data_IF_148237059155
#
_entry.id   IF_148237059155
#
_cell.length_a   1.000
_cell.length_b   1.000
_cell.length_c   1.000
_cell.angle_alpha   90.00
_cell.angle_beta   90.00
_cell.angle_gamma   90.00
#
_symmetry.space_group_name_H-M   'P 1'
#
loop_
_entity.id
_entity.type
_entity.pdbx_description
1 polymer ?
#
# COMPACT_ATOMS: atom_id res chain seq x y z
N UNK A 1 15.55 -25.82 -4.34
CA UNK A 1 15.04 -24.77 -4.80
C UNK A 1 13.40 -24.50 -4.17
N UNK A 2 13.46 -23.69 -3.70
CA UNK A 2 12.52 -23.49 -2.63
C UNK A 2 11.39 -23.19 -3.82
N UNK A 3 10.23 -24.00 -4.14
CA UNK A 3 9.06 -23.18 -4.41
C UNK A 3 8.54 -22.42 -3.26
N UNK A 4 8.69 -20.98 -3.25
CA UNK A 4 7.66 -19.91 -2.58
C UNK A 4 6.33 -20.56 -2.89
N UNK A 5 5.60 -21.05 -1.73
CA UNK A 5 4.10 -21.43 -1.84
C UNK A 5 3.85 -19.81 -1.88
N UNK A 6 2.63 -19.17 -3.46
CA UNK A 6 2.41 -18.43 -3.87
C UNK A 6 0.97 -17.91 -2.58
N UNK A 7 1.50 -18.04 -0.88
CA UNK A 7 0.04 -17.33 -0.67
C UNK A 7 -0.84 -16.94 -1.06
N UNK A 8 -1.97 -16.98 -0.52
CA UNK A 8 -3.44 -16.84 -0.73
C UNK A 8 -3.19 -15.18 -1.35
N UNK A 9 -3.31 -14.51 -2.41
CA UNK A 9 -3.66 -13.07 -2.82
C UNK A 9 -4.43 -12.60 -1.77
N UNK A 10 -4.31 -11.25 -1.03
CA UNK A 10 -5.51 -10.88 -0.38
C UNK A 10 -6.01 -9.74 -1.12
N UNK A 11 -5.54 -8.65 -1.69
CA UNK A 11 -5.84 -7.80 -2.37
C UNK A 11 -4.68 -7.80 -3.75
N UNK A 12 -5.53 -6.98 -4.60
CA UNK A 12 -4.32 -6.57 -5.35
C UNK A 12 -4.76 -4.77 -6.01
N UNK A 13 -3.89 -4.24 -6.32
CA UNK A 13 -3.85 -2.68 -6.29
C UNK A 13 -3.08 -2.51 -7.49
N UNK A 14 -3.89 -1.72 -8.75
CA UNK A 14 -2.72 -1.58 -9.33
C UNK A 14 -1.91 0.06 -9.03
N UNK A 15 -0.79 0.24 -9.29
CA UNK A 15 -0.22 1.68 -8.89
C UNK A 15 0.78 2.10 -10.17
N UNK A 16 0.93 3.10 -9.94
CA UNK A 16 1.23 4.01 -11.66
C UNK A 16 2.63 3.20 -11.54
N UNK A 17 3.10 3.47 -13.02
CA UNK A 17 3.77 3.04 -13.81
C UNK A 17 5.06 4.14 -13.03
N UNK A 18 6.49 3.56 -13.43
CA UNK A 18 7.76 4.44 -13.50
C UNK A 18 8.43 4.89 -14.96
N UNK A 19 7.18 5.60 -15.69
CA UNK A 19 8.02 6.15 -16.58
C UNK A 19 8.80 6.60 -16.69
N UNK A 20 9.20 7.37 -15.77
CA UNK A 20 10.39 8.32 -15.76
C UNK A 20 11.92 7.67 -16.21
N UNK A 21 11.93 6.32 -15.40
CA UNK A 21 13.07 5.33 -15.76
C UNK A 21 12.90 4.10 -16.58
N UNK A 22 11.91 5.12 -18.35
CA UNK A 22 11.73 4.13 -19.23
C UNK A 22 11.13 3.05 -19.47
N UNK A 23 10.21 2.78 -18.77
CA UNK A 23 9.28 2.23 -18.47
C UNK A 23 7.92 2.26 -19.20
N UNK A 24 7.52 2.59 -20.01
CA UNK A 24 6.24 3.09 -20.60
C UNK A 24 5.49 2.37 -20.50
N UNK A 25 5.48 0.65 -20.93
CA UNK A 25 4.27 -0.29 -21.66
C UNK A 25 4.49 -1.38 -20.59
N UNK A 26 4.80 -0.90 -18.69
CA UNK A 26 5.14 -1.53 -17.78
C UNK A 26 4.26 -1.48 -17.05
N UNK A 27 3.34 -1.87 -16.87
CA UNK A 27 2.24 -1.84 -15.35
C UNK A 27 2.50 -2.77 -14.25
N UNK A 28 2.80 -2.06 -13.13
CA UNK A 28 2.78 -2.38 -11.82
C UNK A 28 1.43 -2.72 -10.92
N UNK A 29 1.44 -4.11 -10.54
CA UNK A 29 -0.10 -4.35 -9.01
C UNK A 29 1.10 -4.44 -7.38
N UNK A 30 1.03 -3.62 -6.93
CA UNK A 30 0.71 -4.17 -5.08
C UNK A 30 0.00 -5.39 -5.14
N UNK A 31 0.57 -6.79 -4.35
CA UNK A 31 -0.14 -7.72 -4.40
C UNK A 31 0.16 -8.06 -2.66
N UNK A 32 -1.17 -8.08 -1.70
CA UNK A 32 -0.59 -8.06 -0.37
C UNK A 32 -1.09 -9.47 -0.37
N UNK A 33 -0.04 -10.00 0.70
CA UNK A 33 -0.44 -11.49 0.97
C UNK A 33 -1.24 -11.51 2.09
N UNK A 34 -0.46 -10.59 3.21
CA UNK A 34 -0.87 -10.55 4.55
C UNK A 34 -0.93 -8.81 5.06
N UNK A 35 -2.55 -9.17 5.55
CA UNK A 35 -2.71 -7.47 6.88
C UNK A 35 -3.14 -8.02 8.13
N UNK A 36 -2.88 -7.26 8.91
CA UNK A 36 -3.38 -7.57 10.56
C UNK A 36 -2.17 -6.80 11.47
N UNK A 37 -3.08 -6.15 12.42
CA UNK A 37 -2.49 -5.33 13.78
C UNK A 37 -1.67 -6.33 14.74
N UNK A 38 -0.24 -6.15 14.43
CA UNK A 38 0.33 -6.43 15.02
C UNK A 38 0.69 -6.70 16.83
N UNK A 39 0.45 -7.22 17.14
CA UNK A 39 0.05 -7.94 18.51
C UNK A 39 1.13 -7.68 19.66
N UNK A 40 2.15 -7.82 18.83
CA UNK A 40 3.61 -7.37 19.49
C UNK A 40 3.98 -5.90 19.86
N UNK A 41 3.46 -4.99 19.29
CA UNK A 41 3.80 -3.61 19.42
C UNK A 41 2.06 -3.03 19.59
N UNK A 42 1.72 -2.64 20.34
CA UNK A 42 0.35 -1.92 20.03
C UNK A 42 -0.08 -0.92 19.60
N UNK A 43 0.65 -0.31 18.74
CA UNK A 43 0.38 0.83 17.72
C UNK A 43 0.55 0.54 16.77
N UNK A 44 0.39 -0.73 15.77
CA UNK A 44 1.26 -1.15 14.57
C UNK A 44 0.02 -2.11 13.94
N UNK A 45 0.10 -1.06 12.67
CA UNK A 45 -0.75 -2.20 11.38
C UNK A 45 0.40 -2.97 10.40
N UNK A 46 0.34 -4.24 10.53
CA UNK A 46 1.30 -4.81 9.46
C UNK A 46 0.74 -5.23 8.22
N UNK A 47 1.42 -4.86 7.31
CA UNK A 47 1.30 -5.86 5.98
C UNK A 47 2.22 -6.11 5.13
N UNK A 48 2.03 -7.31 4.98
CA UNK A 48 3.01 -8.50 3.79
C UNK A 48 2.57 -7.87 2.18
N UNK A 49 3.72 -7.42 1.52
CA UNK A 49 3.05 -7.64 0.20
C UNK A 49 4.37 -7.76 -0.95
N UNK A 50 4.29 -8.16 -2.22
CA UNK A 50 5.03 -7.75 -3.30
C UNK A 50 4.21 -6.87 -4.45
N UNK A 51 5.45 -6.58 -5.35
CA UNK A 51 5.46 -5.92 -6.11
C UNK A 51 5.59 -7.04 -8.25
N UNK A 52 4.25 -6.78 -8.62
CA UNK A 52 4.25 -7.72 -9.98
C UNK A 52 4.60 -6.58 -10.71
N UNK A 53 5.04 -7.12 -11.92
CA UNK A 53 5.42 -6.53 -13.22
C UNK A 53 4.88 -7.12 -14.56
N UNK A 54 4.64 -6.54 -15.36
CA UNK A 54 3.37 -7.10 -16.55
C UNK A 54 3.72 -5.79 -17.83
N UNK A 55 4.13 -6.55 -18.95
CA UNK A 55 3.91 -6.13 -20.29
C UNK A 55 3.56 -6.70 -21.12
N UNK A 56 2.13 -5.93 -21.85
CA UNK A 56 1.50 -6.99 -22.82
C UNK A 56 0.67 -8.75 -21.79
N UNK A 57 0.23 -8.39 -20.94
CA UNK A 57 -0.28 -9.07 -20.03
C UNK A 57 0.86 -10.52 -19.68
N UNK A 58 2.00 -10.61 -20.49
CA UNK A 58 3.27 -11.02 -20.01
C UNK A 58 3.78 -10.79 -18.69
N UNK A 59 4.12 -11.99 -17.54
CA UNK A 59 4.76 -11.24 -16.36
C UNK A 59 6.58 -11.30 -16.75
N UNK A 60 6.58 -9.93 -16.33
CA UNK A 60 8.43 -9.43 -16.43
C UNK A 60 8.64 -9.06 -15.54
N UNK A 61 8.49 -9.55 -14.16
CA UNK A 61 9.08 -9.67 -12.78
C UNK A 61 10.06 -10.21 -12.39
N UNK A 62 10.57 -10.92 -13.19
CA UNK A 62 11.81 -11.66 -12.98
C UNK A 62 13.50 -10.55 -13.19
N UNK A 63 12.82 -8.97 -14.51
CA UNK A 63 13.91 -8.52 -14.84
C UNK A 63 13.81 -7.54 -13.76
N UNK A 64 13.38 -7.22 -12.62
CA UNK A 64 13.26 -6.59 -11.69
C UNK A 64 13.71 -7.33 -10.02
N UNK A 65 15.24 -6.59 -9.81
CA UNK A 65 15.77 -7.14 -8.45
C UNK A 65 14.88 -7.53 -7.51
N UNK A 66 15.26 -8.01 -6.31
CA UNK A 66 14.51 -8.57 -5.23
C UNK A 66 12.73 -8.94 -4.91
N UNK A 67 12.71 -9.92 -6.07
CA UNK A 67 11.10 -10.36 -5.56
C UNK A 67 11.08 -11.69 -4.09
N UNK A 68 10.82 -11.34 -3.10
CA UNK A 68 10.34 -12.03 -2.49
C UNK A 68 9.33 -11.73 -1.66
N UNK A 69 9.27 -10.39 -0.81
CA UNK A 69 7.77 -9.71 0.09
C UNK A 69 8.80 -8.63 0.69
N UNK A 70 7.70 -8.10 0.78
CA UNK A 70 8.09 -6.36 1.41
C UNK A 70 7.00 -6.26 2.79
N UNK A 71 7.64 -5.88 3.79
CA UNK A 71 7.22 -5.41 4.94
C UNK A 71 6.71 -3.61 5.28
N UNK A 72 5.49 -3.61 5.09
CA UNK A 72 5.39 -2.31 5.57
C UNK A 72 4.53 -2.14 7.61
N UNK A 73 4.71 -1.31 7.95
CA UNK A 73 4.67 -1.22 9.48
C UNK A 73 3.83 0.46 9.23
N UNK A 74 2.54 0.20 9.41
CA UNK A 74 1.90 1.70 9.77
C UNK A 74 2.35 1.65 11.37
N UNK A 75 2.59 2.74 11.74
CA UNK A 75 2.30 3.29 12.91
C UNK A 75 2.46 4.76 12.72
N UNK A 76 2.03 5.25 14.30
CA UNK A 76 1.77 6.92 14.58
C UNK A 76 3.20 7.75 13.90
N UNK A 77 4.37 7.45 13.84
CA UNK A 77 5.59 7.87 13.17
C UNK A 77 5.15 8.61 11.99
N UNK A 78 4.50 7.85 11.01
CA UNK A 78 4.13 8.10 9.54
C UNK A 78 2.62 9.10 9.85
N UNK A 79 2.31 10.46 8.96
CA UNK A 79 1.25 11.14 9.36
C UNK A 79 0.56 10.75 7.93
N UNK A 80 -0.79 10.44 7.56
CA UNK A 80 -1.54 10.06 6.79
C UNK A 80 -2.57 11.40 6.22
N UNK A 81 -3.09 11.57 5.45
CA UNK A 81 -4.15 12.48 4.54
C UNK A 81 -5.84 11.96 5.55
N UNK A 82 -6.45 12.71 6.26
CA UNK A 82 -7.86 12.45 6.59
C UNK A 82 -8.55 12.49 5.43
N UNK A 83 -9.44 11.51 5.03
CA UNK A 83 -10.91 11.45 4.27
C UNK A 83 -11.75 11.48 5.38
N UNK A 84 -12.92 11.70 3.86
CA UNK A 84 -14.35 11.37 4.25
C UNK A 84 -14.83 10.12 3.75
N UNK A 85 -16.39 10.13 4.01
CA UNK A 85 -17.29 8.93 3.68
C UNK A 85 -16.96 8.25 2.24
N UNK A 86 -15.83 9.59 1.42
CA UNK A 86 -15.85 8.94 -0.03
C UNK A 86 -14.19 8.67 -0.34
N UNK A 87 -13.88 8.70 0.63
CA UNK A 87 -12.65 8.50 0.70
C UNK A 87 -11.73 9.38 -0.18
N UNK A 88 -11.82 10.77 0.24
CA UNK A 88 -11.64 12.17 -0.84
C UNK A 88 -10.72 12.98 0.71
N UNK A 89 -9.29 13.29 -0.16
CA UNK A 89 -8.79 14.45 0.94
C UNK A 89 -9.32 15.14 1.65
N UNK A 90 -9.70 15.36 3.02
CA UNK A 90 -10.31 16.47 3.71
C UNK A 90 -9.23 17.99 4.08
N UNK A 91 -9.91 18.63 3.49
CA UNK A 91 -8.98 19.76 3.68
C UNK A 91 -9.31 21.09 4.87
N UNK A 92 -8.54 21.11 5.68
CA UNK A 92 -8.65 22.92 6.64
C UNK A 92 -9.32 23.80 6.00
N UNK A 93 -9.37 24.94 6.62
CA UNK A 93 -10.05 26.13 6.59
C UNK A 93 -9.62 27.00 5.74
N UNK A 94 -8.22 26.45 5.65
CA UNK A 94 -6.99 27.18 4.87
C UNK A 94 -6.21 26.55 3.86
N UNK A 95 -7.16 25.29 3.09
CA UNK A 95 -7.38 24.69 1.96
C UNK A 95 -5.68 23.52 2.16
N UNK A 96 -5.59 23.50 3.15
CA UNK A 96 -4.62 22.01 3.12
C UNK A 96 -4.86 20.84 3.52
N UNK A 97 -4.13 19.79 3.42
CA UNK A 97 -4.16 18.79 3.90
C UNK A 97 -4.62 18.58 5.28
N UNK A 98 -5.52 17.95 6.13
CA UNK A 98 -5.50 17.42 7.48
C UNK A 98 -4.53 16.36 7.18
N UNK A 99 -3.63 16.31 8.23
CA UNK A 99 -2.41 15.12 8.32
C UNK A 99 -3.43 14.43 9.89
N UNK A 100 -3.18 13.13 10.22
CA UNK A 100 -3.17 12.46 11.53
C UNK A 100 -2.46 11.41 11.57
N UNK A 101 -2.32 11.01 12.85
CA UNK A 101 -1.45 9.72 13.18
C UNK A 101 -1.73 8.72 12.24
N UNK A 102 -0.80 7.64 11.29
CA UNK A 102 -1.59 6.84 10.36
C UNK A 102 -2.10 5.74 11.87
N UNK A 103 -2.24 4.75 12.20
CA UNK A 103 -2.43 3.60 13.08
C UNK A 103 -3.45 4.33 13.42
N UNK A 104 -3.32 5.83 14.79
CA UNK A 104 -5.07 5.83 15.08
C UNK A 104 -5.94 6.13 14.06
N UNK A 105 -5.64 6.65 13.16
CA UNK A 105 -6.72 6.84 11.97
C UNK A 105 -7.33 5.57 11.37
N UNK A 106 -6.22 4.88 10.79
CA UNK A 106 -6.35 3.34 9.93
C UNK A 106 -7.42 2.66 10.66
N UNK A 107 -6.80 2.59 12.54
CA UNK A 107 -7.97 1.96 13.35
C UNK A 107 -9.26 2.50 13.94
N UNK A 108 -9.35 3.86 13.65
CA UNK A 108 -10.44 4.36 13.95
C UNK A 108 -11.72 4.46 12.94
N UNK A 109 -11.12 3.99 11.43
CA UNK A 109 -12.03 3.70 10.48
C UNK A 109 -12.58 2.29 10.11
N UNK A 110 -11.10 1.21 10.70
CA UNK A 110 -11.71 -0.20 10.66
C UNK A 110 -12.63 -0.29 11.47
N UNK A 111 -12.60 -0.02 13.11
CA UNK A 111 -13.60 0.03 14.29
C UNK A 111 -14.59 0.13 13.95
N UNK A 112 -15.15 1.64 12.75
CA UNK A 112 -16.41 2.05 12.42
C UNK A 112 -16.85 0.92 11.44
N UNK A 113 -16.13 0.38 11.10
CA UNK A 113 -16.27 -0.81 9.51
C UNK A 113 -16.50 -1.89 10.50
N UNK A 114 -16.01 -1.94 11.57
CA UNK A 114 -16.06 -3.41 12.46
C UNK A 114 -15.13 -4.65 11.50
N UNK A 115 -14.43 -4.10 10.70
CA UNK A 115 -13.07 -4.62 9.74
C UNK A 115 -12.48 -4.29 9.26
N UNK A 116 -11.17 -4.64 9.21
CA UNK A 116 -10.28 -4.57 8.02
C UNK A 116 -11.00 -4.41 6.63
N UNK A 117 -11.11 -3.32 6.57
CA UNK A 117 -11.42 -2.80 5.07
C UNK A 117 -10.41 -2.99 3.66
N UNK A 118 -10.75 -3.80 2.80
CA UNK A 118 -9.48 -3.62 1.82
C UNK A 118 -9.94 -2.36 0.90
N UNK A 119 -10.94 -1.44 1.20
CA UNK A 119 -11.25 -0.60 -0.06
C UNK A 119 -10.30 0.97 0.78
N UNK A 120 -10.52 0.89 2.44
CA UNK A 120 -8.91 1.43 2.89
C UNK A 120 -7.85 1.32 2.99
N UNK A 121 -7.45 0.07 2.86
CA UNK A 121 -6.11 -0.57 2.58
C UNK A 121 -5.71 0.05 0.51
N UNK A 122 -6.48 -0.25 0.67
CA UNK A 122 -6.23 0.52 -1.26
C UNK A 122 -5.99 1.77 -1.78
N UNK A 123 -6.60 2.84 -1.25
CA UNK A 123 -6.67 4.33 -1.07
C UNK A 123 -5.34 4.02 -0.28
N UNK A 124 -4.56 4.20 0.51
CA UNK A 124 -3.37 4.37 1.09
C UNK A 124 -2.52 3.48 0.60
N UNK A 125 -2.34 2.55 -0.66
CA UNK A 125 -1.42 2.37 -1.49
C UNK A 125 -1.60 2.69 -2.56
N UNK A 126 -1.99 3.91 -2.74
CA UNK A 126 -2.25 4.68 -3.59
C UNK A 126 -1.52 6.11 -3.20
N UNK A 127 -1.78 6.54 -1.86
CA UNK A 127 -1.69 7.43 -1.60
C UNK A 127 -0.13 7.50 -1.38
N UNK A 128 0.59 6.27 -1.23
CA UNK A 128 2.32 6.16 -0.62
C UNK A 128 2.66 5.87 -1.97
N UNK A 129 1.64 5.65 -2.92
CA UNK A 129 2.35 5.39 -4.53
C UNK A 129 2.66 6.73 -4.87
N UNK A 130 1.72 7.59 -4.46
CA UNK A 130 2.05 9.30 -4.93
C UNK A 130 3.04 9.68 -3.91
N UNK A 131 3.66 9.26 -3.02
CA UNK A 131 4.97 9.81 -2.58
C UNK A 131 5.87 9.14 -2.90
N UNK A 132 5.92 8.56 -3.99
CA UNK A 132 7.18 7.60 -4.32
C UNK A 132 7.99 6.59 -3.32
N UNK A 133 7.14 6.01 -2.33
CA UNK A 133 7.11 4.73 -1.38
C UNK A 133 7.61 3.51 -2.33
N UNK A 134 7.07 3.11 -3.22
CA UNK A 134 7.18 2.20 -4.31
C UNK A 134 8.08 1.98 -5.12
N UNK A 135 8.75 3.09 -5.37
CA UNK A 135 10.16 3.58 -6.02
C UNK A 135 11.31 3.24 -5.63
N UNK A 136 11.68 2.00 -6.73
CA UNK A 136 13.09 1.31 -7.05
C UNK A 136 14.40 2.25 -5.88
N UNK A 137 14.31 3.05 -6.39
CA UNK A 137 15.41 4.32 -5.81
C UNK A 137 15.00 5.02 -4.08
N UNK A 138 13.72 4.38 -3.48
CA UNK A 138 14.09 4.69 -2.15
C UNK A 138 15.05 3.31 -1.24
#
# INVERSE_FOLDING_TARGET
>A
MEQMAKGRILLKQQISNLKEVGFEDIERTVNVMQAHIDGGNYEQFYVNYFISYTRDGVDVSHLFKNQTSYDWYINNNELIQQRDENFEPVLDDEGNFILLPAFDYIMGVFDSLNAISYDVLKVYILENDSDGKWDLTA
#
